data_IF_634469920701
#
_entry.id   IF_634469920701
#
_cell.length_a   1.000
_cell.length_b   1.000
_cell.length_c   1.000
_cell.angle_alpha   90.00
_cell.angle_beta   90.00
_cell.angle_gamma   90.00
#
_symmetry.space_group_name_H-M   'P 1'
#
loop_
_entity.id
_entity.type
_entity.pdbx_description
1 polymer ?
#
# COMPACT_ATOMS: atom_id res chain seq x y z
N UNK A 1 -3.50 -17.19 29.74
CA UNK A 1 -3.24 -15.93 28.31
C UNK A 1 -3.38 -16.85 27.26
N UNK A 2 -4.13 -16.96 26.11
CA UNK A 2 -4.36 -17.89 25.35
C UNK A 2 -3.26 -17.53 24.48
N UNK A 3 -3.10 -18.96 24.04
CA UNK A 3 -1.70 -19.06 22.60
C UNK A 3 -2.06 -18.50 21.84
N UNK A 4 -3.46 -18.33 20.92
CA UNK A 4 -3.68 -17.71 20.06
C UNK A 4 -2.76 -15.59 20.35
N UNK A 5 -3.18 -15.78 21.71
CA UNK A 5 -3.07 -14.17 21.73
C UNK A 5 -1.22 -13.97 21.59
N UNK A 6 -0.92 -14.77 22.42
CA UNK A 6 0.63 -15.11 22.44
C UNK A 6 1.60 -14.76 20.52
N UNK A 7 0.44 -15.78 19.74
CA UNK A 7 0.69 -15.85 18.50
C UNK A 7 0.42 -14.45 17.35
N UNK A 8 -0.87 -14.23 17.97
CA UNK A 8 -0.93 -12.14 17.32
C UNK A 8 0.17 -11.42 17.83
N UNK A 9 0.68 -11.17 19.42
CA UNK A 9 1.21 -10.25 19.34
C UNK A 9 2.78 -10.25 18.95
N UNK A 10 3.76 -11.65 18.66
CA UNK A 10 4.61 -11.48 18.04
C UNK A 10 4.25 -11.14 16.71
N UNK A 11 3.33 -11.83 15.99
CA UNK A 11 2.68 -11.06 14.72
C UNK A 11 2.70 -9.89 14.55
N UNK A 12 2.21 -9.35 15.38
CA UNK A 12 2.06 -7.57 15.26
C UNK A 12 3.45 -6.90 15.42
N UNK A 13 4.32 -7.79 16.80
CA UNK A 13 5.69 -6.92 17.00
C UNK A 13 6.72 -7.25 15.34
N UNK A 14 6.59 -8.31 14.97
CA UNK A 14 7.46 -8.61 13.92
C UNK A 14 6.93 -7.50 12.72
N UNK A 15 5.73 -7.49 12.35
CA UNK A 15 5.31 -6.42 11.56
C UNK A 15 5.80 -4.92 11.77
N UNK A 16 5.29 -4.84 13.58
CA UNK A 16 5.45 -3.22 13.71
C UNK A 16 7.82 -2.73 13.52
N UNK A 17 7.85 -3.80 13.27
CA UNK A 17 9.57 -3.64 13.52
C UNK A 17 9.67 -3.50 12.02
N UNK A 18 9.19 -4.82 11.22
CA UNK A 18 9.56 -4.21 9.57
C UNK A 18 8.76 -3.28 9.37
N UNK A 19 7.74 -2.92 9.32
CA UNK A 19 7.01 -1.90 9.02
C UNK A 19 8.05 -0.35 9.21
N UNK A 20 8.69 -0.34 10.77
CA UNK A 20 9.41 0.77 11.36
C UNK A 20 10.68 1.17 10.31
N UNK A 21 11.38 -0.11 10.34
CA UNK A 21 12.69 -0.20 9.59
C UNK A 21 12.34 0.36 7.91
N UNK A 22 11.23 -0.61 7.18
CA UNK A 22 11.41 0.20 6.06
C UNK A 22 10.75 1.24 5.69
N UNK A 23 9.75 2.22 6.62
CA UNK A 23 9.29 3.38 6.76
C UNK A 23 10.68 4.60 7.21
N UNK A 24 11.47 4.26 7.82
CA UNK A 24 12.80 4.70 8.18
C UNK A 24 13.72 4.57 6.88
N UNK A 25 13.45 3.33 6.46
CA UNK A 25 14.71 3.56 5.30
C UNK A 25 13.86 4.30 3.96
N UNK A 26 12.39 4.04 3.71
CA UNK A 26 11.61 4.87 2.32
C UNK A 26 11.58 6.35 2.43
N UNK A 27 11.33 6.68 4.03
CA UNK A 27 11.38 8.06 4.64
C UNK A 27 12.71 8.67 4.09
N UNK A 28 14.02 7.66 4.25
CA UNK A 28 15.46 8.72 3.82
C UNK A 28 15.57 8.71 2.78
N UNK A 29 15.08 7.61 1.66
CA UNK A 29 15.26 7.64 0.70
C UNK A 29 14.23 8.65 -0.26
N UNK A 30 12.76 9.15 -0.11
CA UNK A 30 11.94 9.80 0.12
C UNK A 30 12.37 11.46 -0.06
N UNK A 31 13.26 11.60 1.29
CA UNK A 31 13.52 13.17 1.85
C UNK A 31 14.76 13.18 0.68
N UNK A 32 15.88 12.50 0.63
CA UNK A 32 16.97 12.56 -0.03
C UNK A 32 16.61 13.33 -1.43
N UNK A 33 15.73 11.77 -2.12
CA UNK A 33 15.35 12.67 -3.41
C UNK A 33 14.54 13.31 -3.74
N UNK A 34 13.05 13.82 -2.67
CA UNK A 34 12.21 15.69 -2.56
C UNK A 34 13.64 16.63 -2.42
N UNK A 35 14.09 16.55 -1.40
CA UNK A 35 15.67 17.87 -1.29
C UNK A 35 15.83 18.25 -2.45
N UNK A 36 16.24 17.73 -3.44
CA UNK A 36 16.63 18.20 -5.15
C UNK A 36 16.04 18.41 -6.06
N UNK A 37 14.41 18.26 -5.56
CA UNK A 37 13.65 18.26 -6.96
C UNK A 37 12.43 19.11 -6.67
N UNK A 38 12.45 19.56 -8.03
CA UNK A 38 11.15 20.45 -8.13
C UNK A 38 10.04 20.24 -7.55
N UNK A 39 9.10 20.98 -6.94
CA UNK A 39 7.81 21.00 -6.35
C UNK A 39 7.15 20.40 -7.19
N UNK A 40 6.26 20.39 -8.64
CA UNK A 40 6.10 19.14 -9.67
C UNK A 40 6.27 17.45 -9.33
N UNK A 41 7.88 17.65 -9.39
CA UNK A 41 8.24 16.05 -9.42
C UNK A 41 7.89 15.89 -8.14
N UNK A 42 7.82 16.54 -6.94
CA UNK A 42 7.51 16.16 -5.50
C UNK A 42 6.15 15.62 -5.45
N UNK A 43 5.43 16.28 -5.62
CA UNK A 43 3.86 16.29 -6.33
C UNK A 43 3.22 15.15 -6.63
N UNK A 44 4.23 14.59 -7.73
CA UNK A 44 4.06 13.47 -8.83
C UNK A 44 4.43 11.98 -7.76
N UNK A 45 5.55 11.89 -7.22
CA UNK A 45 6.01 11.22 -6.38
C UNK A 45 5.13 10.50 -5.17
N UNK A 46 4.12 11.91 -4.85
CA UNK A 46 2.82 11.83 -3.45
C UNK A 46 1.86 10.41 -4.43
N UNK A 47 1.51 11.51 -5.76
CA UNK A 47 0.45 10.64 -6.17
C UNK A 47 0.38 9.09 -6.22
N UNK A 48 1.92 9.24 -6.50
CA UNK A 48 2.39 7.86 -7.00
C UNK A 48 2.15 6.50 -5.54
N UNK A 49 3.12 7.42 -4.97
CA UNK A 49 2.62 6.90 -3.26
C UNK A 49 1.24 6.62 -3.15
N UNK A 50 0.23 7.04 -3.12
CA UNK A 50 -0.83 7.13 -2.75
C UNK A 50 -1.81 6.29 -3.53
N UNK A 51 -1.41 6.16 -5.01
CA UNK A 51 -1.77 4.97 -5.78
C UNK A 51 -1.54 3.86 -5.57
N UNK A 52 -0.03 3.71 -5.25
CA UNK A 52 0.74 2.22 -4.32
C UNK A 52 -0.94 2.02 -3.34
N UNK A 53 -0.64 2.50 -2.86
CA UNK A 53 -1.19 2.46 -0.99
C UNK A 53 -2.79 1.53 -1.56
N UNK A 54 -3.46 2.80 -2.60
CA UNK A 54 -4.59 2.35 -2.64
C UNK A 54 -5.06 0.66 -3.71
N UNK A 55 -3.94 0.71 -3.98
CA UNK A 55 -3.67 -0.77 -4.84
C UNK A 55 -3.46 -1.63 -3.91
N UNK A 56 -2.73 -1.39 -2.96
CA UNK A 56 -2.37 -2.67 -1.79
C UNK A 56 -3.41 -2.82 -1.45
N UNK A 57 -4.40 -1.80 -0.78
CA UNK A 57 -5.15 -1.57 0.02
C UNK A 57 -6.85 -3.01 -0.61
N UNK A 58 -6.75 -2.83 -2.17
CA UNK A 58 -7.40 -3.06 -2.98
C UNK A 58 -7.21 -4.78 -2.80
N UNK A 59 -6.07 -4.90 -3.13
CA UNK A 59 -5.58 -6.59 -2.84
C UNK A 59 -5.92 -6.94 -1.68
N UNK A 60 -5.68 -6.85 -0.38
CA UNK A 60 -6.17 -6.87 0.76
C UNK A 60 -7.16 -7.04 0.55
N UNK A 61 -8.24 -6.41 0.25
CA UNK A 61 -9.61 -6.63 0.28
C UNK A 61 -10.34 -7.65 -0.76
N UNK A 62 -9.48 -7.59 -2.03
CA UNK A 62 -10.07 -8.94 -2.93
C UNK A 62 -9.35 -10.18 -2.46
N UNK A 63 -8.21 -10.06 -1.44
CA UNK A 63 -7.98 -11.75 -0.69
C UNK A 63 -9.51 -12.11 -0.24
N UNK A 64 -9.36 -11.35 1.04
CA UNK A 64 -10.77 -11.44 1.89
C UNK A 64 -12.13 -11.84 0.70
N UNK A 65 -12.09 -11.20 0.19
CA UNK A 65 -13.42 -11.40 -0.61
C UNK A 65 -13.39 -12.53 -1.90
N UNK A 66 -12.49 -13.04 -2.01
CA UNK A 66 -12.12 -14.04 -2.95
C UNK A 66 -12.75 -15.81 -2.51
N UNK A 67 -13.42 -16.44 -3.14
CA UNK A 67 -13.74 -17.71 -2.89
C UNK A 67 -13.06 -18.65 -3.60
N UNK A 68 -12.31 -19.77 -2.95
CA UNK A 68 -11.55 -20.81 -2.81
C UNK A 68 -12.05 -21.96 -4.51
N UNK A 69 -13.86 -21.56 -4.59
CA UNK A 69 -14.05 -22.71 -5.63
C UNK A 69 -13.64 -22.59 -6.89
N UNK A 70 -13.56 -21.38 -7.29
CA UNK A 70 -13.35 -21.38 -9.02
C UNK A 70 -11.33 -21.72 -8.91
N UNK A 71 -10.53 -21.26 -8.01
CA UNK A 71 -9.16 -21.84 -7.87
C UNK A 71 -9.22 -23.03 -7.76
N UNK A 72 -10.31 -23.89 -6.98
CA UNK A 72 -10.17 -25.16 -7.19
C UNK A 72 -9.88 -25.88 -8.79
N UNK A 73 -11.02 -25.53 -9.27
CA UNK A 73 -11.60 -25.81 -10.69
C UNK A 73 -10.18 -25.55 -11.86
N UNK A 74 -9.64 -24.19 -11.39
CA UNK A 74 -8.48 -23.92 -12.13
C UNK A 74 -7.05 -24.49 -11.97
N UNK A 75 -7.46 -25.26 -10.32
CA UNK A 75 -5.93 -25.86 -10.28
C UNK A 75 -6.11 -27.75 -10.40
N UNK A 76 -7.15 -28.21 -10.60
CA UNK A 76 -7.56 -29.31 -11.65
C UNK A 76 -7.35 -29.46 -13.04
N UNK A 77 -7.51 -28.31 -13.49
CA UNK A 77 -6.91 -28.25 -14.71
C UNK A 77 -5.38 -27.56 -14.92
N UNK A 78 -4.54 -27.82 -13.99
CA UNK A 78 -3.02 -27.21 -13.42
C UNK A 78 -2.81 -26.13 -14.42
N UNK A 79 -3.71 -25.14 -14.38
CA UNK A 79 -3.58 -23.88 -14.27
C UNK A 79 -2.80 -22.74 -13.45
N UNK A 80 -1.10 -22.58 -14.32
CA UNK A 80 0.27 -21.58 -13.33
C UNK A 80 -0.21 -20.51 -12.51
N UNK A 81 -0.65 -20.57 -11.17
CA UNK A 81 -0.78 -19.58 -10.03
C UNK A 81 -2.07 -20.06 -9.03
N UNK A 82 -2.67 -21.03 -9.99
CA UNK A 82 -4.39 -21.44 -9.13
C UNK A 82 -3.63 -21.81 -7.67
N UNK A 83 -2.66 -22.64 -7.58
CA UNK A 83 -2.24 -23.54 -6.07
C UNK A 83 -1.86 -22.40 -5.27
N UNK A 84 -1.47 -21.14 -6.30
CA UNK A 84 -0.83 -20.00 -4.67
C UNK A 84 -1.90 -19.11 -4.49
N UNK A 85 -3.04 -18.55 -5.90
CA UNK A 85 -3.89 -17.89 -5.22
C UNK A 85 -5.22 -18.75 -3.77
N UNK A 86 -4.82 -19.93 -3.83
CA UNK A 86 -5.84 -21.07 -3.10
C UNK A 86 -4.82 -20.69 -1.40
N UNK A 87 -3.35 -20.82 -1.89
CA UNK A 87 -2.92 -20.40 -0.15
C UNK A 87 -3.18 -18.95 0.19
N UNK A 88 -3.22 -18.07 -0.72
CA UNK A 88 -3.30 -16.76 -0.50
C UNK A 88 -4.84 -16.34 0.05
N UNK A 89 -5.96 -17.17 -0.39
CA UNK A 89 -7.09 -16.81 0.11
C UNK A 89 -7.30 -17.38 1.39
N UNK A 90 -6.60 -18.73 1.63
CA UNK A 90 -6.14 -19.59 2.82
C UNK A 90 -5.53 -18.59 4.18
N UNK A 91 -4.32 -18.16 3.74
CA UNK A 91 -3.95 -16.82 4.34
C UNK A 91 -4.54 -15.61 4.52
N UNK A 92 -5.66 -15.36 4.08
CA UNK A 92 -6.02 -13.79 3.54
C UNK A 92 -6.30 -12.81 4.65
N UNK A 93 -6.28 -13.28 6.10
CA UNK A 93 -6.54 -12.50 7.13
C UNK A 93 -5.00 -11.72 6.89
N UNK A 94 -3.42 -12.44 6.89
CA UNK A 94 -2.26 -12.13 7.14
C UNK A 94 -2.15 -11.48 5.84
N UNK A 95 -2.56 -11.86 4.41
CA UNK A 95 -2.19 -10.75 3.37
C UNK A 95 -3.07 -9.82 3.68
N UNK A 96 -3.97 -9.57 3.86
CA UNK A 96 -4.74 -8.34 4.00
C UNK A 96 -4.00 -7.86 4.99
N UNK A 97 -3.85 -8.13 6.22
CA UNK A 97 -3.47 -7.50 6.94
C UNK A 97 -2.17 -6.66 6.75
N UNK A 98 -1.03 -7.26 6.11
CA UNK A 98 0.20 -6.88 5.37
C UNK A 98 0.03 -5.73 4.09
N UNK A 99 -1.22 -6.27 3.55
CA UNK A 99 -1.32 -4.79 2.21
C UNK A 99 -1.87 -3.80 2.69
N UNK A 100 -3.04 -3.85 3.55
CA UNK A 100 -3.57 -3.08 4.26
C UNK A 100 -3.05 -1.84 5.32
N UNK A 101 -2.43 -3.00 6.23
CA UNK A 101 -2.13 -2.19 7.49
C UNK A 101 -0.88 -1.87 7.37
N UNK A 102 0.00 -2.64 6.35
CA UNK A 102 1.50 -2.28 6.57
C UNK A 102 1.67 -1.41 5.27
N UNK A 103 1.55 -2.30 4.38
CA UNK A 103 2.00 -1.05 2.95
C UNK A 103 0.88 0.20 2.76
N UNK A 104 -0.13 -0.13 3.04
CA UNK A 104 -1.44 1.29 2.89
C UNK A 104 -1.43 2.32 3.71
N UNK A 105 -1.52 2.04 5.52
CA UNK A 105 -0.57 2.98 6.36
C UNK A 105 0.43 3.51 6.13
N UNK A 106 1.69 2.77 6.05
CA UNK A 106 3.06 3.18 5.32
C UNK A 106 2.57 4.04 4.17
N UNK A 107 2.10 4.21 3.04
CA UNK A 107 1.64 4.85 2.22
C UNK A 107 1.10 6.10 2.47
N UNK A 108 0.10 6.44 3.37
CA UNK A 108 -0.45 7.09 3.88
C UNK A 108 0.53 8.22 4.56
N UNK A 109 1.30 7.70 5.82
CA UNK A 109 2.30 8.54 6.53
C UNK A 109 3.47 8.94 5.45
N UNK A 110 3.71 8.06 4.64
CA UNK A 110 4.71 8.72 3.58
C UNK A 110 3.96 9.88 2.91
N UNK A 111 2.85 9.45 1.93
CA UNK A 111 2.23 10.47 1.10
C UNK A 111 2.31 11.75 2.11
N UNK A 112 1.77 11.77 3.37
CA UNK A 112 1.67 13.10 4.14
C UNK A 112 2.77 13.88 4.40
N UNK A 113 3.77 13.04 4.64
CA UNK A 113 4.97 13.84 4.96
C UNK A 113 5.70 14.46 3.50
N UNK A 114 5.44 13.55 2.45
CA UNK A 114 6.22 14.03 1.46
C UNK A 114 5.01 15.28 0.94
N UNK A 115 4.08 14.92 1.31
CA UNK A 115 3.28 16.51 0.77
C UNK A 115 3.81 17.68 1.50
N UNK A 116 4.15 17.61 3.04
CA UNK A 116 4.26 19.03 3.55
C UNK A 116 5.60 19.53 3.06
N UNK A 117 6.54 18.43 2.41
CA UNK A 117 7.68 18.42 2.13
C UNK A 117 7.30 19.81 1.12
N UNK A 118 6.22 19.29 0.36
CA UNK A 118 6.28 19.99 -1.25
C UNK A 118 5.82 20.99 -1.16
N UNK A 119 4.42 21.01 0.05
CA UNK A 119 4.38 22.54 0.41
C UNK A 119 4.95 23.67 0.82
N UNK A 120 6.42 23.14 2.04
CA UNK A 120 7.57 24.08 2.52
C UNK A 120 8.08 24.55 1.06
N UNK A 121 8.17 23.63 -0.11
CA UNK A 121 9.28 24.04 -1.36
C UNK A 121 8.27 25.07 -1.90
N UNK A 122 7.10 24.85 -2.30
CA UNK A 122 6.22 25.65 -3.00
C UNK A 122 5.96 27.11 -2.28
N UNK A 123 5.72 27.17 -1.15
CA UNK A 123 5.60 28.39 -0.05
C UNK A 123 7.26 29.41 -0.17
N UNK A 124 8.16 28.39 -0.20
CA UNK A 124 9.71 29.05 -0.77
C UNK A 124 9.90 29.94 -2.21
N UNK A 125 9.21 28.88 -3.27
CA UNK A 125 9.62 29.37 -4.61
C UNK A 125 8.52 30.89 -4.47
N UNK A 126 7.31 30.85 -3.87
CA UNK A 126 6.58 31.95 -3.94
C UNK A 126 6.67 33.45 -3.06
N UNK A 127 8.18 32.93 -2.92
CA UNK A 127 8.94 34.04 -1.87
C UNK A 127 8.17 34.32 -0.13
N UNK A 128 6.98 33.54 0.15
CA UNK A 128 6.46 33.79 1.52
C UNK A 128 7.47 32.91 2.76
N UNK A 129 7.73 33.59 3.68
CA UNK A 129 7.92 32.76 5.15
C UNK A 129 7.05 31.79 5.38
N UNK A 130 7.81 30.68 6.29
CA UNK A 130 7.11 29.72 6.95
C UNK A 130 6.08 30.73 8.28
N UNK A 131 4.78 30.33 7.82
CA UNK A 131 4.01 31.07 8.74
C UNK A 131 2.89 32.11 8.43
N UNK A 132 2.95 31.93 7.33
CA UNK A 132 1.80 33.19 6.22
C UNK A 132 0.84 32.56 6.23
N UNK A 133 -0.26 33.03 5.90
CA UNK A 133 -1.67 32.92 5.72
C UNK A 133 -1.78 32.09 4.55
N UNK A 134 -1.08 32.29 3.55
CA UNK A 134 -0.72 31.51 2.28
C UNK A 134 -0.11 30.26 2.56
N UNK A 135 0.87 30.07 3.16
CA UNK A 135 1.20 28.84 3.31
C UNK A 135 0.06 27.75 4.25
N UNK A 136 -0.35 28.51 5.14
CA UNK A 136 -1.78 27.83 5.73
C UNK A 136 -2.23 27.31 4.63
N UNK A 137 -2.48 28.00 4.08
CA UNK A 137 -4.22 27.66 2.97
C UNK A 137 -3.62 26.58 1.70
N UNK A 138 -2.41 27.03 1.49
CA UNK A 138 -1.59 25.62 0.04
C UNK A 138 -1.85 24.52 1.00
N UNK A 139 -1.44 24.55 2.43
CA UNK A 139 -1.13 23.24 3.32
C UNK A 139 -2.33 22.45 3.48
N UNK A 140 -3.55 23.20 3.49
CA UNK A 140 -4.95 22.47 3.73
C UNK A 140 -5.49 21.98 2.82
N UNK A 141 -5.42 23.09 1.17
CA UNK A 141 -5.62 22.53 0.41
C UNK A 141 -4.65 21.03 -0.36
N UNK A 142 -3.72 20.99 -0.07
CA UNK A 142 -2.62 20.11 -0.60
C UNK A 142 -3.03 18.93 0.56
N UNK A 143 -3.16 18.82 1.32
CA UNK A 143 -3.34 17.44 2.44
C UNK A 143 -4.90 17.52 2.21
N UNK A 144 -5.83 18.38 2.43
CA UNK A 144 -7.27 17.84 1.51
C UNK A 144 -7.29 17.44 0.72
N UNK A 145 -6.51 17.56 -0.65
CA UNK A 145 -6.75 16.78 -1.80
C UNK A 145 -6.10 15.53 -1.94
N UNK A 146 -5.09 15.32 -1.05
CA UNK A 146 -4.56 13.98 -1.38
C UNK A 146 -5.04 12.80 -0.26
N UNK A 147 -5.84 13.84 1.28
CA UNK A 147 -6.90 12.79 1.81
C UNK A 147 -8.24 12.40 0.90
N UNK A 148 -8.38 13.45 0.13
CA UNK A 148 -10.17 13.42 -0.72
C UNK A 148 -9.67 12.00 -1.99
N UNK A 149 -8.07 12.53 -2.51
CA UNK A 149 -7.84 11.22 -2.95
C UNK A 149 -7.71 10.16 -2.98
N UNK A 150 -7.22 9.61 -1.36
CA UNK A 150 -6.90 8.73 -0.63
C UNK A 150 -7.68 7.77 -0.57
N UNK A 151 -8.69 8.50 0.23
CA UNK A 151 -9.90 7.75 0.55
C UNK A 151 -11.16 8.05 -0.92
N UNK A 152 -11.28 8.52 -1.54
CA UNK A 152 -11.91 8.23 -2.94
C UNK A 152 -11.36 7.01 -3.40
N UNK A 153 -9.93 7.09 -3.71
CA UNK A 153 -9.37 5.71 -4.23
C UNK A 153 -9.38 4.58 -3.79
N UNK A 154 -9.64 4.11 -2.47
CA UNK A 154 -9.84 3.27 -1.61
C UNK A 154 -11.06 2.79 -1.62
N UNK A 155 -12.77 3.61 -1.92
CA UNK A 155 -13.49 3.37 -1.90
C UNK A 155 -14.06 3.07 -3.30
N UNK A 156 -13.37 3.57 -4.65
CA UNK A 156 -13.31 2.82 -5.73
C UNK A 156 -12.23 1.71 -6.12
N UNK A 157 -11.71 1.28 -5.38
CA UNK A 157 -10.55 0.30 -5.23
C UNK A 157 -11.49 -0.90 -4.00
N UNK A 158 -11.90 -0.72 -3.58
CA UNK A 158 -13.18 -1.41 -2.65
C UNK A 158 -14.44 -2.28 -3.35
N UNK A 159 -14.86 -1.57 -4.07
CA UNK A 159 -16.24 -1.68 -5.27
C UNK A 159 -15.09 -2.95 -6.44
N UNK A 160 -14.27 -2.81 -6.94
CA UNK A 160 -13.65 -3.19 -7.59
C UNK A 160 -13.13 -4.94 -7.54
N UNK A 161 -12.13 -4.42 -6.05
CA UNK A 161 -11.28 -5.64 -4.91
C UNK A 161 -13.19 -6.59 -4.88
N UNK A 162 -14.22 -6.34 -4.50
CA UNK A 162 -15.40 -7.37 -4.11
C UNK A 162 -16.70 -7.74 -6.05
N UNK A 163 -16.16 -6.98 -6.82
CA UNK A 163 -16.85 -6.99 -7.80
C UNK A 163 -15.79 -8.33 -9.06
N UNK A 164 -14.59 -8.52 -8.95
CA UNK A 164 -13.26 -8.82 -9.27
C UNK A 164 -12.60 -9.84 -8.47
N UNK A 165 -12.79 -10.18 -7.37
CA UNK A 165 -12.02 -10.73 -6.32
C UNK A 165 -11.00 -11.41 -7.01
N UNK A 166 -11.70 -12.63 -7.80
CA UNK A 166 -11.56 -13.75 -8.65
C UNK A 166 -10.06 -13.51 -9.45
N UNK A 167 -10.26 -12.62 -9.78
CA UNK A 167 -9.28 -11.91 -11.35
C UNK A 167 -8.49 -11.04 -10.60
N UNK A 168 -8.53 -10.39 -9.69
CA UNK A 168 -7.50 -9.67 -9.17
C UNK A 168 -6.43 -10.58 -8.16
N UNK A 169 -7.21 -11.36 -7.78
CA UNK A 169 -6.35 -12.28 -6.71
C UNK A 169 -5.55 -13.60 -8.15
N UNK A 170 -6.26 -14.09 -8.87
CA UNK A 170 -5.15 -14.91 -9.78
C UNK A 170 -3.85 -14.25 -10.38
N UNK A 171 -4.31 -12.86 -10.51
CA UNK A 171 -3.26 -11.88 -11.26
C UNK A 171 -2.18 -11.96 -9.92
N UNK A 172 -2.32 -11.59 -8.84
CA UNK A 172 -1.51 -11.42 -7.74
C UNK A 172 -0.86 -12.49 -7.89
N UNK A 173 -1.38 -13.83 -7.82
CA UNK A 173 -0.84 -15.51 -7.53
C UNK A 173 -0.15 -15.69 -8.64
N UNK A 174 -0.38 -15.16 -9.85
CA UNK A 174 0.52 -15.12 -10.92
C UNK A 174 1.85 -14.67 -10.34
N UNK A 175 1.70 -13.23 -10.59
CA UNK A 175 3.18 -12.41 -9.81
C UNK A 175 3.70 -13.28 -9.09
N UNK A 176 3.19 -13.81 -8.05
CA UNK A 176 3.83 -14.24 -6.84
C UNK A 176 4.84 -15.67 -7.38
N UNK A 177 3.58 -16.42 -8.16
CA UNK A 177 4.01 -17.31 -8.71
C UNK A 177 5.35 -17.48 -9.28
N UNK A 178 5.42 -16.24 -10.35
CA UNK A 178 6.75 -15.88 -11.32
C UNK A 178 7.37 -15.66 -10.31
N UNK A 179 7.41 -14.78 -9.27
CA UNK A 179 8.53 -14.04 -8.62
C UNK A 179 9.68 -15.77 -7.76
N UNK A 180 8.65 -16.87 -7.06
CA UNK A 180 8.81 -17.81 -6.66
C UNK A 180 9.76 -18.71 -7.29
N UNK A 181 9.09 -18.95 -8.74
CA UNK A 181 9.92 -19.71 -9.53
C UNK A 181 11.54 -19.03 -9.92
N UNK A 182 11.35 -17.66 -10.09
CA UNK A 182 12.87 -17.02 -10.75
C UNK A 182 13.51 -16.73 -9.10
N UNK A 183 13.25 -16.48 -7.92
CA UNK A 183 14.14 -16.50 -7.12
C UNK A 183 14.24 -17.68 -6.39
N UNK A 184 13.52 -18.85 -6.51
CA UNK A 184 12.96 -19.94 -5.60
C UNK A 184 13.37 -20.09 -4.02
N UNK A 185 12.15 -18.42 -3.43
CA UNK A 185 12.24 -18.33 -2.26
C UNK A 185 10.47 -18.59 -2.11
N UNK A 186 10.22 -19.58 -1.12
CA UNK A 186 8.66 -19.62 -0.87
C UNK A 186 8.29 -18.66 0.09
N UNK A 187 7.47 -17.85 -0.73
CA UNK A 187 7.11 -16.87 0.26
C UNK A 187 5.84 -17.20 1.48
N UNK A 188 5.55 -18.46 1.26
CA UNK A 188 4.37 -18.97 2.09
C UNK A 188 5.11 -20.45 2.71
#
# INVERSE_FOLDING_TARGET
>A
MDANIKRSIKFSLTIAVITFVLAAIFSVISSSILSKVMWLIGLLVVLFIVFIGVIFDMLGIAATAADEKPFHAMAAEKIPGAKEAIRIIRNADKFASFCNDVIGDISGIVSGTATAVVVIQISHLLGYTDGSGVHIVLSVILTSLVAALTVGGKAIGKYYAIHSSTKIIFRTAKVIEFIEKKFKIKIF
#
